data_IF_913527567685
#
_entry.id   IF_913527567685
#
_cell.length_a   1.000
_cell.length_b   1.000
_cell.length_c   1.000
_cell.angle_alpha   90.00
_cell.angle_beta   90.00
_cell.angle_gamma   90.00
#
_symmetry.space_group_name_H-M   'P 1'
#
loop_
_entity.id
_entity.type
_entity.pdbx_description
1 polymer ?
#
# COMPACT_ATOMS: atom_id res chain seq x y z
N UNK A 1 -1.45 9.96 15.89
CA UNK A 1 -1.83 9.48 14.01
C UNK A 1 -0.10 10.00 13.50
N UNK A 2 0.45 8.55 13.42
CA UNK A 2 1.89 9.60 12.64
C UNK A 2 1.65 8.99 11.05
N UNK A 3 2.33 9.93 10.14
CA UNK A 3 2.29 9.82 8.82
C UNK A 3 3.98 9.88 8.14
N UNK A 4 4.40 8.38 7.66
CA UNK A 4 5.37 8.16 7.11
C UNK A 4 5.53 8.04 5.45
N UNK A 5 6.58 8.97 4.96
CA UNK A 5 6.39 9.38 3.80
C UNK A 5 8.07 8.33 3.20
N UNK A 6 8.23 7.22 3.06
CA UNK A 6 9.26 6.61 2.10
C UNK A 6 8.82 7.05 0.93
N UNK A 7 10.42 7.49 0.31
CA UNK A 7 11.13 7.76 -1.17
C UNK A 7 12.33 6.90 -1.31
N UNK A 8 12.44 6.47 -2.56
CA UNK A 8 13.47 6.18 -3.37
C UNK A 8 14.53 7.07 -3.70
N UNK A 9 15.57 7.60 -3.43
CA UNK A 9 16.61 8.04 -4.52
C UNK A 9 16.49 7.76 -5.50
N UNK A 10 16.02 6.48 -6.13
CA UNK A 10 16.08 6.04 -7.21
C UNK A 10 15.32 4.38 -7.34
N UNK A 11 15.08 4.21 -8.61
CA UNK A 11 14.14 3.11 -8.97
C UNK A 11 14.83 1.57 -8.02
N UNK A 12 14.38 0.91 -7.63
CA UNK A 12 15.14 -0.21 -7.13
C UNK A 12 16.12 -0.68 -5.80
N UNK A 13 15.77 0.87 -5.19
CA UNK A 13 16.63 0.82 -3.82
C UNK A 13 15.81 -0.01 -2.67
N UNK A 14 14.48 -0.58 -2.74
CA UNK A 14 14.33 -1.28 -2.21
C UNK A 14 13.11 -0.92 -1.07
N UNK A 15 12.40 0.68 -1.29
CA UNK A 15 11.54 1.41 -0.79
C UNK A 15 10.28 1.14 -0.72
N UNK A 16 9.54 -0.17 -1.61
CA UNK A 16 8.57 -0.68 -1.35
C UNK A 16 8.65 -1.88 -0.69
N UNK A 17 9.85 -2.82 -0.57
CA UNK A 17 9.86 -3.88 0.38
C UNK A 17 10.12 -3.57 1.58
N UNK A 18 10.69 -2.09 1.76
CA UNK A 18 10.78 -1.85 3.08
C UNK A 18 9.25 -1.15 3.97
N UNK A 19 8.85 -0.46 2.80
CA UNK A 19 6.80 -0.14 3.50
C UNK A 19 6.19 -1.14 3.67
N UNK A 20 6.49 -2.38 3.09
CA UNK A 20 5.81 -3.52 3.63
C UNK A 20 6.05 -4.11 4.73
N UNK A 21 7.47 -4.37 4.78
CA UNK A 21 8.01 -4.46 5.72
C UNK A 21 7.56 -4.03 7.36
N UNK A 22 8.03 -2.48 6.88
CA UNK A 22 7.78 -1.91 8.25
C UNK A 22 6.37 -1.97 8.50
N UNK A 23 5.30 -2.22 7.92
CA UNK A 23 3.80 -2.21 7.67
C UNK A 23 3.50 -3.31 8.60
N UNK A 24 4.07 -4.62 7.96
CA UNK A 24 4.00 -5.71 8.97
C UNK A 24 4.54 -5.81 10.35
N UNK A 25 5.32 -4.97 10.33
CA UNK A 25 6.43 -4.82 11.48
C UNK A 25 5.28 -4.24 12.72
N UNK A 26 4.80 -3.25 12.02
CA UNK A 26 3.93 -2.34 13.24
C UNK A 26 2.73 -3.18 13.80
N UNK A 27 2.08 -3.87 12.19
CA UNK A 27 0.92 -4.56 12.36
C UNK A 27 0.92 -5.91 13.71
N UNK A 28 2.20 -6.32 13.20
CA UNK A 28 3.09 -6.99 14.63
C UNK A 28 2.77 -5.90 16.08
N UNK A 29 3.18 -5.85 16.28
CA UNK A 29 3.24 -4.99 17.56
C UNK A 29 2.05 -4.32 18.16
N UNK A 30 0.64 -4.50 16.86
CA UNK A 30 -0.60 -4.28 17.78
C UNK A 30 -1.03 -2.82 17.14
N UNK A 31 -0.51 -2.26 16.51
CA UNK A 31 -0.85 -1.06 15.73
C UNK A 31 -1.81 -1.45 14.75
N UNK A 32 -2.68 -0.31 14.57
CA UNK A 32 -3.68 -0.21 13.20
C UNK A 32 -3.01 0.58 12.14
N UNK A 33 -2.34 -0.38 11.07
CA UNK A 33 -1.91 0.35 9.94
C UNK A 33 -2.74 0.48 8.75
N UNK A 34 -2.84 1.63 8.09
CA UNK A 34 -2.84 1.80 6.54
C UNK A 34 -1.58 1.81 5.76
N UNK A 35 -1.39 1.25 4.61
CA UNK A 35 -0.70 1.15 3.94
C UNK A 35 -0.71 1.95 2.22
N UNK A 36 -0.31 2.63 1.49
CA UNK A 36 -0.81 3.36 0.95
C UNK A 36 0.20 3.40 -0.58
N UNK A 37 0.23 2.86 -1.71
CA UNK A 37 1.06 2.89 -2.59
C UNK A 37 0.79 4.24 -3.19
N UNK A 38 1.48 4.73 -3.99
CA UNK A 38 1.44 5.98 -4.47
C UNK A 38 2.22 6.50 -5.75
N UNK A 39 2.61 5.14 -6.03
CA UNK A 39 3.63 4.78 -7.39
C UNK A 39 2.56 4.37 -8.32
N UNK A 40 2.82 4.68 -9.57
CA UNK A 40 2.11 4.20 -10.65
C UNK A 40 1.95 2.62 -11.04
N UNK A 41 3.31 2.32 -10.58
CA UNK A 41 3.52 0.94 -11.14
C UNK A 41 2.70 -0.14 -10.04
N UNK A 42 2.21 0.06 -8.73
CA UNK A 42 1.55 -0.70 -8.25
C UNK A 42 2.00 -2.12 -7.24
N UNK A 43 3.40 -1.73 -7.30
CA UNK A 43 3.78 -3.13 -7.15
C UNK A 43 4.13 -3.42 -5.31
N UNK A 44 3.54 -2.27 -4.50
CA UNK A 44 3.28 -2.76 -3.36
C UNK A 44 2.02 -3.83 -2.93
N UNK A 45 1.63 -4.10 -3.83
CA UNK A 45 0.26 -5.16 -3.85
C UNK A 45 0.13 -6.22 -4.13
N UNK A 46 2.14 -6.54 -4.48
CA UNK A 46 2.45 -7.71 -4.70
C UNK A 46 2.79 -8.51 -3.18
N UNK A 47 3.43 -7.55 -2.32
CA UNK A 47 3.49 -7.96 -0.75
C UNK A 47 2.33 -8.38 -0.19
N UNK A 48 1.36 -8.10 -0.29
CA UNK A 48 0.13 -8.48 0.41
C UNK A 48 -0.77 -9.58 -0.73
N UNK A 49 -0.49 -10.41 -1.55
CA UNK A 49 -0.43 -11.17 -2.40
C UNK A 49 -1.88 -10.96 -3.37
N UNK A 50 -1.52 -9.85 -3.52
CA UNK A 50 -3.07 -9.22 -4.51
C UNK A 50 -2.38 -9.20 -5.94
N UNK A 51 -3.28 -9.83 -6.80
CA UNK A 51 -3.06 -10.40 -8.20
C UNK A 51 -2.20 -8.85 -8.55
N UNK A 52 -1.52 -9.53 -9.91
CA UNK A 52 -0.84 -8.37 -10.93
C UNK A 52 -2.20 -7.85 -11.67
N UNK A 53 -2.90 -8.00 -12.25
CA UNK A 53 -4.28 -8.33 -12.85
C UNK A 53 -5.14 -7.00 -12.74
N UNK A 54 -4.95 -7.19 -11.15
CA UNK A 54 -6.27 -6.47 -10.19
C UNK A 54 -5.55 -5.01 -10.57
N UNK A 55 -6.51 -4.05 -10.61
CA UNK A 55 -6.76 -2.77 -10.82
C UNK A 55 -6.72 -1.74 -10.45
N UNK A 56 -7.68 -2.03 -9.64
CA UNK A 56 -8.60 -1.43 -8.80
C UNK A 56 -7.58 -0.77 -7.64
N UNK A 57 -7.93 0.43 -6.79
CA UNK A 57 -7.22 0.98 -6.15
C UNK A 57 -7.59 2.39 -5.32
N UNK A 58 -7.51 2.95 -4.09
CA UNK A 58 -7.49 4.21 -3.62
C UNK A 58 -7.63 5.21 -4.93
N UNK A 59 -6.60 5.33 -5.53
CA UNK A 59 -6.45 6.38 -6.82
C UNK A 59 -7.29 6.35 -7.87
N UNK A 60 -7.82 4.85 -8.40
CA UNK A 60 -8.58 4.25 -9.74
C UNK A 60 -10.43 4.94 -8.91
N UNK A 61 -10.53 4.56 -7.82
CA UNK A 61 -11.82 4.67 -7.48
C UNK A 61 -12.25 6.38 -6.93
N UNK A 62 -11.40 7.01 -6.79
CA UNK A 62 -11.10 8.76 -6.84
C UNK A 62 -11.56 9.34 -8.42
N UNK A 63 -10.96 8.77 -9.39
CA UNK A 63 -11.00 9.02 -10.98
C UNK A 63 -11.97 8.24 -11.09
N UNK A 64 -13.11 7.75 -11.04
CA UNK A 64 -14.29 7.05 -11.19
C UNK A 64 -15.44 7.24 -10.38
N UNK A 65 -14.72 8.18 -9.50
CA UNK A 65 -15.95 9.50 -8.56
C UNK A 65 -16.76 8.35 -7.74
N UNK A 66 -15.96 7.38 -7.09
CA UNK A 66 -16.15 6.34 -5.68
C UNK A 66 -15.73 6.68 -4.45
N UNK A 67 -16.19 5.82 -3.46
CA UNK A 67 -15.13 6.09 -2.19
C UNK A 67 -14.07 5.62 -2.64
N UNK A 68 -12.83 6.24 -2.24
CA UNK A 68 -11.59 5.85 -2.19
C UNK A 68 -11.28 4.39 -1.05
N UNK A 69 -12.45 4.39 -0.02
CA UNK A 69 -12.24 3.94 0.98
C UNK A 69 -12.67 2.09 0.77
N UNK A 70 -13.89 2.40 -0.38
CA UNK A 70 -14.35 0.96 -0.55
C UNK A 70 -13.52 0.43 -1.19
N UNK A 71 -12.51 0.84 -1.96
CA UNK A 71 -11.17 0.00 -2.64
C UNK A 71 -10.12 -0.32 -1.44
N UNK A 72 -10.23 -0.38 -0.01
CA UNK A 72 -9.03 -0.73 0.95
C UNK A 72 -9.50 -2.41 0.89
N UNK A 73 -8.10 -2.62 1.20
CA UNK A 73 -8.19 -4.58 0.93
C UNK A 73 -7.65 -4.85 2.50
N UNK A 74 -8.04 -5.85 3.28
CA UNK A 74 -7.77 -6.25 4.23
C UNK A 74 -6.92 -7.34 4.37
N UNK A 75 -5.66 -7.68 4.90
CA UNK A 75 -4.87 -8.17 4.60
C UNK A 75 -4.91 -9.55 5.98
N UNK A 76 -5.01 -8.86 7.44
CA UNK A 76 -5.11 -9.81 8.54
C UNK A 76 -6.35 -9.64 9.38
N UNK A 77 -6.69 -10.40 9.96
CA UNK A 77 -8.34 -10.98 10.70
C UNK A 77 -8.27 -10.07 11.57
#
# INVERSE_FOLDING_TARGET
MAVLGLQGVRGGVGTTTITAALAWSLQMLGENVLVVDACPDNLLRLSFNVDFTHRQGWARAMLDGQDWRDAGLRYTS
#
